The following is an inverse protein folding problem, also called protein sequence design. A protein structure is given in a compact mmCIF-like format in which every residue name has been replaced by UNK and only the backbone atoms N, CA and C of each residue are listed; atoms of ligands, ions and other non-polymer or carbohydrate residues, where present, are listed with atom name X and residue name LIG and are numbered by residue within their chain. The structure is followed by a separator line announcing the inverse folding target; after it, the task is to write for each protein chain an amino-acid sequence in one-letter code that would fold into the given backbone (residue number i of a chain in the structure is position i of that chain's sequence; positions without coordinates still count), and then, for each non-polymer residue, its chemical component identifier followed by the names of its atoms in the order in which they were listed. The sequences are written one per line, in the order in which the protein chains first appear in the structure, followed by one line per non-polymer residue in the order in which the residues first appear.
data_IF_955682682970
#
_entry.id   IF_955682682970
#
_cell.length_a   1.000
_cell.length_b   1.000
_cell.length_c   1.000
_cell.angle_alpha   90.00
_cell.angle_beta   90.00
_cell.angle_gamma   90.00
#
_symmetry.space_group_name_H-M   'P 1'
#
loop_
_entity.id
_entity.type
_entity.pdbx_description
1 polymer ?
#
# COMPACT_ATOMS: atom_id res chain seq x y z
N UNK A 1 -30.87 40.34 -42.68
CA UNK A 1 -30.89 41.13 -41.72
C UNK A 1 -29.93 40.89 -40.84
N UNK A 2 -29.02 42.01 -40.64
CA UNK A 2 -28.16 42.26 -39.77
C UNK A 2 -27.57 41.43 -38.24
N UNK A 3 -26.05 41.17 -38.12
CA UNK A 3 -24.96 41.95 -38.22
C UNK A 3 -23.82 40.88 -37.57
N UNK A 4 -22.55 41.07 -38.02
CA UNK A 4 -21.27 41.45 -37.71
C UNK A 4 -21.09 42.30 -36.48
N UNK A 5 -20.25 41.53 -35.46
CA UNK A 5 -19.60 42.30 -34.66
C UNK A 5 -18.28 40.72 -34.64
N UNK A 6 -17.13 40.80 -34.82
CA UNK A 6 -15.74 40.57 -34.20
C UNK A 6 -15.17 41.83 -33.40
N UNK A 7 -14.50 41.25 -32.71
CA UNK A 7 -13.66 41.94 -31.66
C UNK A 7 -13.60 41.98 -30.65
N UNK A 8 -13.76 41.49 -29.49
CA UNK A 8 -12.73 41.73 -28.15
C UNK A 8 -11.47 40.98 -28.35
N UNK A 9 -10.14 41.18 -28.08
CA UNK A 9 -9.47 40.89 -27.38
C UNK A 9 -9.40 41.56 -26.07
N UNK A 10 -9.31 40.56 -25.00
CA UNK A 10 -9.05 40.66 -23.59
C UNK A 10 -7.85 39.35 -23.44
N UNK A 11 -7.13 39.60 -23.81
CA UNK A 11 -5.85 39.49 -23.03
C UNK A 11 -5.87 39.80 -21.53
N UNK A 12 -6.10 38.18 -20.81
CA UNK A 12 -5.60 38.14 -19.36
C UNK A 12 -5.15 36.84 -19.72
N UNK A 13 -3.84 37.08 -19.76
CA UNK A 13 -2.64 35.88 -19.76
C UNK A 13 -2.43 36.26 -18.10
N UNK A 14 -2.89 36.06 -17.15
CA UNK A 14 -2.39 36.12 -15.83
C UNK A 14 -1.16 35.52 -15.58
N UNK A 15 0.03 36.03 -16.03
CA UNK A 15 1.22 35.88 -15.87
C UNK A 15 1.79 36.14 -14.49
N UNK A 16 1.10 35.30 -13.40
CA UNK A 16 0.94 35.66 -11.89
C UNK A 16 1.74 34.25 -11.72
N UNK A 17 2.73 33.98 -12.43
CA UNK A 17 3.44 32.38 -12.55
C UNK A 17 4.96 32.56 -11.93
N UNK A 18 5.05 33.82 -11.08
CA UNK A 18 6.25 33.84 -10.84
C UNK A 18 6.55 34.71 -9.05
N UNK A 19 5.95 34.64 -8.52
CA UNK A 19 5.42 35.39 -6.98
C UNK A 19 5.13 33.93 -5.82
N UNK A 20 4.96 33.06 -5.94
CA UNK A 20 4.38 32.12 -5.66
C UNK A 20 4.78 31.68 -4.59
N UNK A 21 6.39 31.36 -5.46
CA UNK A 21 7.12 30.64 -4.46
C UNK A 21 8.16 31.35 -3.59
N UNK A 22 8.04 32.49 -3.24
CA UNK A 22 8.86 33.31 -2.43
C UNK A 22 8.47 32.70 -0.75
N UNK A 23 9.08 32.03 -0.16
CA UNK A 23 9.27 31.57 1.34
C UNK A 23 8.21 33.17 1.90
N UNK A 24 7.35 32.96 2.88
CA UNK A 24 6.78 34.02 3.83
C UNK A 24 7.46 34.68 4.61
N UNK A 25 7.59 36.23 4.52
CA UNK A 25 8.23 36.76 5.63
C UNK A 25 8.24 36.42 6.93
N UNK A 26 9.57 35.77 8.00
CA UNK A 26 9.79 35.12 8.73
C UNK A 26 9.30 33.83 8.84
N UNK A 27 9.35 33.04 7.79
CA UNK A 27 9.24 31.17 7.73
C UNK A 27 11.04 30.78 7.76
N UNK A 28 10.96 29.62 8.27
CA UNK A 28 11.66 28.83 8.25
C UNK A 28 11.83 28.17 7.26
N UNK A 29 13.48 28.69 6.26
CA UNK A 29 13.52 28.07 5.05
C UNK A 29 13.67 26.58 4.99
N UNK A 30 13.88 25.76 5.98
CA UNK A 30 13.45 24.60 5.89
C UNK A 30 11.81 23.85 6.07
N UNK A 31 10.94 24.82 6.38
CA UNK A 31 9.54 24.78 6.93
C UNK A 31 8.86 25.25 5.68
N UNK A 32 9.26 25.96 5.30
CA UNK A 32 8.92 26.09 3.50
C UNK A 32 9.23 25.16 2.29
N UNK A 33 10.56 24.25 2.28
CA UNK A 33 11.18 23.69 1.57
C UNK A 33 10.19 22.35 1.67
N UNK A 34 10.31 21.79 3.03
CA UNK A 34 9.38 20.44 3.04
C UNK A 34 7.44 20.91 3.29
N UNK A 35 6.83 22.40 3.27
CA UNK A 35 5.49 22.29 2.62
C UNK A 35 5.35 22.53 0.98
N UNK A 36 6.71 22.31 0.08
CA UNK A 36 6.41 22.43 -0.80
C UNK A 36 6.69 21.06 -1.33
N UNK A 37 7.23 19.94 -0.85
CA UNK A 37 7.80 18.69 -1.19
C UNK A 37 6.33 18.29 -0.88
N UNK A 38 5.29 18.17 -0.01
CA UNK A 38 4.34 17.57 0.63
C UNK A 38 3.83 18.46 -0.34
N UNK A 39 3.37 19.87 -0.73
CA UNK A 39 2.28 19.92 -2.11
C UNK A 39 2.86 18.96 -3.34
N UNK A 40 3.60 18.81 -3.92
CA UNK A 40 4.29 17.89 -4.63
C UNK A 40 3.62 16.29 -4.50
N UNK A 41 4.02 15.93 -3.36
CA UNK A 41 3.62 14.36 -3.09
C UNK A 41 2.10 14.51 -3.08
N UNK A 42 1.19 15.68 -2.80
CA UNK A 42 -0.34 15.64 -2.77
C UNK A 42 -0.71 15.63 -4.20
N UNK A 43 -0.09 16.71 -4.89
CA UNK A 43 -0.62 16.68 -6.50
C UNK A 43 -0.38 15.64 -7.40
N UNK A 44 1.37 14.57 -7.38
CA UNK A 44 0.97 13.44 -7.36
C UNK A 44 -0.09 12.62 -6.96
N UNK A 45 -0.44 12.46 -5.74
CA UNK A 45 -1.09 11.56 -4.90
C UNK A 45 -2.22 11.55 -5.63
N UNK A 46 -2.98 12.77 -5.92
CA UNK A 46 -4.45 13.12 -6.22
C UNK A 46 -3.98 12.71 -8.03
N UNK A 47 -3.64 12.66 -8.81
CA UNK A 47 -3.24 12.70 -9.83
C UNK A 47 -3.17 11.13 -10.07
N UNK A 48 -2.62 10.40 -9.32
CA UNK A 48 -2.74 9.08 -9.24
C UNK A 48 -4.04 8.45 -8.82
N UNK A 49 -4.55 9.07 -7.85
CA UNK A 49 -5.36 8.77 -7.95
C UNK A 49 -7.32 9.13 -8.94
N UNK A 50 -6.83 10.00 -9.12
CA UNK A 50 -8.13 10.21 -10.36
C UNK A 50 -7.72 9.28 -11.64
N UNK A 51 -6.49 8.89 -11.88
CA UNK A 51 -6.08 8.01 -13.30
C UNK A 51 -7.03 6.20 -12.42
N UNK A 52 -6.41 6.39 -11.48
CA UNK A 52 -7.06 4.91 -10.61
C UNK A 52 -8.50 4.91 -11.02
N UNK A 53 -9.47 6.10 -10.07
CA UNK A 53 -11.05 6.09 -10.40
C UNK A 53 -11.11 6.02 -11.68
N UNK A 54 -10.86 6.99 -12.58
CA UNK A 54 -10.71 6.80 -14.37
C UNK A 54 -10.51 5.40 -14.95
N UNK A 55 -9.82 4.43 -14.64
CA UNK A 55 -9.41 2.96 -14.93
C UNK A 55 -10.84 2.11 -14.12
N UNK A 56 -10.52 2.48 -13.03
CA UNK A 56 -11.99 1.83 -12.48
C UNK A 56 -13.39 2.27 -12.94
N UNK A 57 -14.08 3.32 -12.86
CA UNK A 57 -15.25 3.14 -13.88
C UNK A 57 -15.26 3.19 -15.16
N UNK A 58 -14.14 2.57 -16.55
CA UNK A 58 -14.08 1.89 -17.43
C UNK A 58 -14.21 0.58 -17.09
N UNK A 59 -13.59 -0.45 -16.41
CA UNK A 59 -13.83 -1.88 -16.01
C UNK A 59 -14.97 -2.23 -15.06
N UNK A 60 -15.20 -1.00 -14.56
CA UNK A 60 -16.89 -1.10 -13.95
C UNK A 60 -18.00 -1.08 -15.33
N UNK A 61 -17.62 -0.55 -16.42
CA UNK A 61 -17.94 -0.60 -17.54
C UNK A 61 -18.19 -2.02 -18.38
N UNK A 62 -16.98 -2.40 -18.75
CA UNK A 62 -16.33 -3.19 -19.14
C UNK A 62 -17.37 -4.69 -18.67
N UNK A 63 -17.37 -5.06 -16.96
CA UNK A 63 -17.89 -5.88 -16.27
C UNK A 63 -19.70 -5.86 -16.84
N UNK A 64 -20.30 -4.56 -16.77
CA UNK A 64 -21.34 -4.69 -17.09
C UNK A 64 -21.94 -5.06 -18.07
N UNK A 65 -20.93 -4.75 -19.32
CA UNK A 65 -21.08 -5.33 -20.51
C UNK A 65 -20.45 -7.03 -20.65
N UNK A 66 -19.73 -7.38 -20.18
CA UNK A 66 -19.54 -8.78 -20.33
C UNK A 66 -20.86 -9.64 -19.36
N UNK A 67 -21.46 -9.29 -17.99
CA UNK A 67 -22.15 -9.77 -17.64
C UNK A 67 -23.35 -9.74 -17.97
N UNK A 68 -23.54 -9.08 -18.78
CA UNK A 68 -24.72 -8.84 -19.87
C UNK A 68 -24.54 -9.95 -21.14
N UNK A 69 -23.39 -10.16 -21.80
CA UNK A 69 -23.27 -11.01 -22.42
C UNK A 69 -23.05 -12.48 -21.92
N UNK A 70 -22.45 -12.57 -20.58
CA UNK A 70 -23.22 -13.70 -20.02
C UNK A 70 -24.28 -14.31 -20.16
N UNK A 71 -25.56 -13.52 -19.83
CA UNK A 71 -26.54 -13.83 -19.47
C UNK A 71 -27.13 -14.09 -20.73
N UNK A 72 -26.78 -13.30 -22.05
CA UNK A 72 -27.14 -14.27 -23.20
C UNK A 72 -26.68 -15.11 -24.14
N UNK A 73 -25.50 -15.17 -23.28
CA UNK A 73 -24.94 -16.90 -24.06
C UNK A 73 -25.71 -17.85 -22.85
N UNK A 74 -25.98 -17.93 -21.91
CA UNK A 74 -26.64 -19.00 -21.09
C UNK A 74 -27.79 -18.98 -21.83
N UNK A 75 -28.73 -18.12 -21.96
CA UNK A 75 -29.65 -18.49 -22.53
C UNK A 75 -29.63 -19.03 -24.13
N UNK A 76 -28.71 -18.78 -24.58
CA UNK A 76 -28.63 -19.61 -25.88
C UNK A 76 -28.17 -20.73 -25.85
N UNK A 77 -27.61 -21.01 -24.84
CA UNK A 77 -26.67 -22.43 -24.54
C UNK A 77 -27.97 -23.45 -23.89
N UNK A 78 -29.20 -22.70 -23.16
CA UNK A 78 -30.38 -23.31 -23.14
C UNK A 78 -31.56 -23.69 -23.79
N UNK A 79 -31.50 -22.57 -24.85
CA UNK A 79 -32.21 -22.53 -25.95
C UNK A 79 -31.59 -23.58 -26.94
N UNK A 80 -30.24 -23.65 -27.41
CA UNK A 80 -30.04 -24.62 -28.07
C UNK A 80 -30.06 -26.58 -27.42
N UNK A 81 -29.41 -26.90 -25.94
CA UNK A 81 -29.87 -27.66 -25.46
C UNK A 81 -31.78 -28.03 -25.59
N UNK A 82 -32.81 -27.18 -25.31
CA UNK A 82 -34.05 -27.60 -25.67
C UNK A 82 -33.60 -27.89 -27.30
N UNK A 83 -33.77 -27.27 -28.34
CA UNK A 83 -33.66 -27.81 -29.37
C UNK A 83 -33.28 -29.02 -29.82
N UNK A 84 -31.83 -28.86 -29.29
CA UNK A 84 -31.26 -30.78 -29.47
C UNK A 84 -32.44 -31.69 -28.77
N UNK A 85 -32.68 -31.53 -27.58
CA UNK A 85 -33.48 -32.31 -27.32
C UNK A 85 -35.15 -32.28 -28.22
N UNK A 86 -35.51 -31.46 -28.32
CA UNK A 86 -36.30 -31.79 -29.70
C UNK A 86 -36.12 -32.54 -30.39
N UNK A 87 -34.91 -32.18 -31.16
CA UNK A 87 -34.64 -33.46 -32.35
C UNK A 87 -34.28 -34.31 -32.13
N UNK A 88 -33.59 -34.67 -31.03
CA UNK A 88 -33.85 -35.92 -30.62
C UNK A 88 -35.15 -37.06 -30.41
N UNK A 89 -36.21 -36.05 -30.16
CA UNK A 89 -37.70 -36.35 -29.80
C UNK A 89 -38.24 -37.05 -31.02
N UNK A 90 -38.16 -35.76 -32.05
CA UNK A 90 -38.24 -36.08 -33.22
C UNK A 90 -37.85 -37.12 -34.33
N UNK A 91 -36.27 -37.49 -33.95
CA UNK A 91 -35.59 -38.33 -34.46
C UNK A 91 -36.31 -39.68 -33.77
N UNK A 92 -36.88 -39.82 -32.43
CA UNK A 92 -36.95 -41.27 -32.12
C UNK A 92 -38.57 -41.44 -32.29
N UNK A 93 -39.24 -40.38 -32.43
CA UNK A 93 -40.69 -40.46 -33.06
C UNK A 93 -40.80 -40.98 -34.54
N UNK A 94 -39.65 -40.44 -35.43
CA UNK A 94 -39.85 -40.77 -36.72
C UNK A 94 -39.03 -42.43 -36.59
N UNK A 95 -37.73 -42.87 -36.05
CA UNK A 95 -37.34 -43.89 -36.03
C UNK A 95 -38.15 -45.19 -35.43
N UNK A 96 -39.30 -44.64 -34.40
CA UNK A 96 -40.10 -45.68 -34.07
C UNK A 96 -41.52 -45.81 -34.71
N UNK A 97 -41.81 -45.13 -36.02
CA UNK A 97 -42.79 -45.36 -37.33
C UNK A 97 -41.93 -46.37 -37.58
N UNK A 98 -40.74 -46.74 -38.28
CA UNK A 98 -40.59 -47.77 -38.62
C UNK A 98 -40.60 -49.27 -38.07
N UNK A 99 -41.15 -50.03 -38.66
CA UNK A 99 -41.54 -51.32 -38.00
C UNK A 99 -40.28 -51.55 -38.46
N UNK A 100 -39.54 -52.77 -37.58
CA UNK A 100 -37.94 -53.73 -37.97
C UNK A 100 -38.80 -55.03 -37.15
N UNK A 101 -38.64 -55.94 -38.25
CA UNK A 101 -39.04 -56.85 -38.15
C UNK A 101 -37.66 -58.15 -37.99
N UNK A 102 -37.87 -58.84 -36.34
CA UNK A 102 -36.10 -59.35 -35.84
C UNK A 102 -36.49 -60.31 -35.76
N UNK A 103 -35.79 -61.42 -36.54
CA UNK A 103 -36.06 -62.91 -35.72
C UNK A 103 -35.80 -63.39 -34.76
N UNK A 104 -36.15 -64.28 -34.05
CA UNK A 104 -35.56 -64.55 -32.29
C UNK A 104 -36.02 -65.60 -32.23
N UNK A 105 -34.97 -66.63 -31.96
CA UNK A 105 -35.44 -67.86 -31.81
C UNK A 105 -35.60 -68.08 -30.07
N UNK A 106 -36.79 -69.34 -30.11
CA UNK A 106 -37.12 -69.70 -28.83
C UNK A 106 -35.67 -69.59 -26.96
N UNK A 107 -34.44 -69.63 -27.66
CA UNK A 107 -33.64 -70.10 -27.06
C UNK A 107 -32.96 -68.67 -26.61
N UNK A 108 -33.43 -67.38 -27.32
CA UNK A 108 -33.18 -66.48 -27.12
C UNK A 108 -34.13 -65.81 -26.39
N UNK A 109 -35.27 -66.19 -26.14
CA UNK A 109 -36.33 -65.47 -25.20
C UNK A 109 -35.57 -65.69 -23.28
N UNK A 110 -35.37 -64.88 -22.75
CA UNK A 110 -35.03 -64.50 -21.68
C UNK A 110 -36.56 -63.97 -20.64
N UNK A 111 -37.96 -64.05 -21.05
CA UNK A 111 -38.70 -63.47 -20.35
C UNK A 111 -39.64 -64.65 -19.98
N UNK A 112 -38.95 -65.05 -18.68
CA UNK A 112 -39.73 -66.06 -18.08
C UNK A 112 -40.49 -65.58 -17.30
N UNK A 113 -41.85 -66.18 -16.96
CA UNK A 113 -42.59 -65.93 -16.00
C UNK A 113 -42.98 -67.32 -15.39
N UNK A 114 -42.96 -66.71 -13.56
CA UNK A 114 -43.63 -67.68 -13.00
C UNK A 114 -45.00 -67.52 -12.88
N UNK A 115 -46.36 -68.20 -13.34
CA UNK A 115 -47.10 -68.82 -12.88
C UNK A 115 -47.29 -68.14 -10.97
N UNK A 116 -47.99 -67.48 -9.96
CA UNK A 116 -48.44 -67.25 -9.14
C UNK A 116 -49.58 -68.20 -8.97
N UNK A 117 -49.41 -69.51 -9.15
CA UNK A 117 -50.82 -70.72 -8.82
C UNK A 117 -50.88 -70.43 -7.18
N UNK A 118 -52.10 -70.01 -7.09
CA UNK A 118 -52.46 -70.35 -5.53
C UNK A 118 -52.34 -71.38 -5.20
N UNK A 119 -51.36 -71.77 -3.73
CA UNK A 119 -51.37 -73.32 -3.41
C UNK A 119 -52.36 -73.95 -3.30
N UNK A 120 -52.19 -75.25 -4.18
CA UNK A 120 -52.59 -76.42 -4.44
C UNK A 120 -52.13 -77.18 -4.78
N UNK A 121 -51.34 -78.38 -3.69
CA UNK A 121 -51.04 -78.64 -2.90
C UNK A 121 -50.51 -80.50 -3.84
N UNK A 122 -49.89 -79.70 -4.84
CA UNK A 122 -49.44 -80.79 -5.90
C UNK A 122 -47.83 -80.57 -6.13
N UNK A 123 -47.01 -81.64 -5.93
CA UNK A 123 -45.89 -81.21 -5.87
C UNK A 123 -45.08 -81.44 -7.21
N UNK A 124 -45.64 -80.29 -7.97
CA UNK A 124 -45.11 -79.73 -9.37
C UNK A 124 -44.20 -78.62 -9.62
N UNK A 125 -42.92 -79.07 -9.48
CA UNK A 125 -42.07 -77.12 -10.31
C UNK A 125 -42.61 -76.34 -10.65
N UNK A 126 -42.71 -74.93 -10.29
CA UNK A 126 -42.89 -73.75 -11.26
C UNK A 126 -42.69 -73.97 -12.40
N UNK A 127 -43.66 -74.64 -13.62
CA UNK A 127 -43.36 -74.45 -15.05
C UNK A 127 -43.25 -73.24 -15.54
N UNK A 128 -41.81 -72.64 -15.52
CA UNK A 128 -41.50 -71.71 -16.51
C UNK A 128 -41.83 -71.84 -17.46
N UNK A 129 -42.86 -70.87 -18.13
CA UNK A 129 -43.06 -70.79 -19.32
C UNK A 129 -42.76 -69.56 -20.28
N UNK A 130 -43.04 -69.72 -21.37
CA UNK A 130 -42.60 -68.83 -22.45
C UNK A 130 -43.88 -67.82 -22.24
N UNK A 131 -43.74 -66.53 -22.62
CA UNK A 131 -45.32 -66.13 -23.23
C UNK A 131 -45.73 -66.42 -23.95
N UNK A 132 -47.24 -66.20 -24.43
CA UNK A 132 -48.07 -66.80 -25.18
C UNK A 132 -47.89 -65.73 -26.41
N UNK A 133 -47.51 -64.24 -25.89
CA UNK A 133 -47.25 -63.30 -27.01
C UNK A 133 -46.36 -62.13 -27.27
N UNK A 134 -45.51 -61.73 -27.27
CA UNK A 134 -44.39 -60.58 -27.23
C UNK A 134 -44.88 -59.41 -27.86
N UNK A 135 -45.79 -59.29 -27.49
CA UNK A 135 -46.52 -57.75 -27.78
C UNK A 135 -46.22 -56.11 -27.35
N UNK A 136 -46.02 -56.82 -25.50
CA UNK A 136 -46.07 -55.90 -24.32
C UNK A 136 -44.67 -55.86 -23.73
N UNK A 137 -43.92 -56.85 -24.49
CA UNK A 137 -42.16 -56.74 -23.83
C UNK A 137 -41.36 -56.02 -24.94
N UNK A 138 -40.17 -55.66 -23.97
CA UNK A 138 -39.48 -55.21 -24.44
C UNK A 138 -37.73 -55.69 -24.67
N UNK A 139 -37.41 -55.44 -26.15
CA UNK A 139 -36.36 -56.20 -26.64
C UNK A 139 -35.43 -55.50 -26.54
N UNK A 140 -34.22 -55.97 -25.24
CA UNK A 140 -32.83 -55.13 -25.05
C UNK A 140 -31.89 -55.98 -25.82
N UNK A 141 -30.64 -55.65 -26.32
CA UNK A 141 -29.53 -55.87 -26.32
C UNK A 141 -28.81 -56.34 -24.64
N UNK A 142 -27.89 -57.65 -24.77
CA UNK A 142 -27.22 -57.94 -23.51
C UNK A 142 -26.37 -57.02 -22.83
N UNK A 143 -26.13 -56.51 -23.62
CA UNK A 143 -24.76 -55.62 -22.73
C UNK A 143 -26.04 -54.15 -22.37
N UNK A 144 -26.86 -53.79 -23.36
CA UNK A 144 -27.71 -52.48 -23.13
C UNK A 144 -28.47 -52.79 -21.68
N UNK A 145 -28.87 -53.94 -21.61
CA UNK A 145 -29.53 -54.89 -20.32
C UNK A 145 -28.61 -55.01 -19.57
N UNK A 146 -27.72 -55.36 -19.53
CA UNK A 146 -26.83 -55.02 -18.24
C UNK A 146 -26.19 -53.76 -18.28
N UNK A 147 -25.83 -52.85 -18.43
CA UNK A 147 -25.84 -51.62 -18.42
C UNK A 147 -27.23 -50.81 -17.93
N UNK A 148 -28.08 -51.14 -17.95
CA UNK A 148 -29.40 -50.63 -17.39
C UNK A 148 -29.37 -50.88 -15.99
N UNK A 149 -29.54 -52.40 -15.94
CA UNK A 149 -29.61 -52.91 -14.64
C UNK A 149 -28.29 -52.36 -13.82
N UNK A 150 -27.21 -51.83 -14.91
CA UNK A 150 -26.13 -51.67 -13.75
C UNK A 150 -26.39 -49.80 -13.04
N UNK A 151 -27.33 -49.41 -14.01
CA UNK A 151 -27.73 -47.72 -13.71
C UNK A 151 -28.50 -47.79 -12.99
N UNK A 152 -29.59 -48.84 -13.36
CA UNK A 152 -30.90 -48.41 -11.48
C UNK A 152 -29.88 -49.09 -10.86
N UNK A 153 -29.25 -49.64 -10.31
CA UNK A 153 -28.37 -49.87 -9.60
C UNK A 153 -27.69 -48.78 -8.56
N UNK A 154 -27.11 -47.97 -9.89
CA UNK A 154 -26.59 -46.39 -9.69
C UNK A 154 -27.34 -45.76 -8.80
N UNK A 155 -28.72 -45.32 -9.97
CA UNK A 155 -29.60 -44.39 -9.53
C UNK A 155 -30.08 -44.66 -8.16
N UNK A 156 -30.14 -46.21 -7.42
CA UNK A 156 -30.48 -46.70 -6.48
C UNK A 156 -29.57 -45.83 -5.27
N UNK A 157 -28.57 -46.26 -5.73
CA UNK A 157 -27.23 -45.42 -4.55
C UNK A 157 -27.47 -43.94 -4.97
N UNK A 158 -27.67 -43.39 -5.83
CA UNK A 158 -27.59 -41.77 -6.01
C UNK A 158 -28.93 -41.28 -5.51
N UNK A 159 -29.79 -41.65 -5.43
CA UNK A 159 -31.08 -41.84 -4.14
C UNK A 159 -31.04 -41.71 -2.98
N UNK A 160 -30.67 -42.55 -2.62
CA UNK A 160 -30.12 -43.06 -1.77
C UNK A 160 -29.24 -41.54 -0.87
N UNK A 161 -28.07 -41.51 -1.37
CA UNK A 161 -26.97 -40.50 -1.05
C UNK A 161 -28.02 -39.25 -0.92
N UNK A 162 -28.58 -38.40 -2.46
CA UNK A 162 -29.32 -37.40 -2.39
C UNK A 162 -30.39 -37.24 -1.10
N UNK A 163 -30.84 -38.48 -0.79
CA UNK A 163 -31.75 -38.30 0.35
C UNK A 163 -31.29 -38.06 2.00
N UNK A 164 -29.84 -38.98 2.04
CA UNK A 164 -29.13 -38.29 3.07
C UNK A 164 -28.27 -37.20 2.99
N UNK A 165 -27.86 -36.55 2.10
CA UNK A 165 -27.88 -35.08 1.70
C UNK A 165 -28.53 -34.06 2.62
N UNK A 166 -29.86 -34.06 1.35
CA UNK A 166 -31.05 -33.72 2.24
C UNK A 166 -31.36 -33.84 3.25
N UNK A 167 -30.99 -34.70 4.41
CA UNK A 167 -31.84 -34.40 5.83
C UNK A 167 -30.48 -34.19 6.36
N UNK A 168 -29.29 -34.21 5.88
CA UNK A 168 -28.16 -33.49 6.98
C UNK A 168 -27.93 -32.20 6.38
N UNK A 169 -28.63 -31.54 5.07
CA UNK A 169 -28.92 -30.29 5.06
C UNK A 169 -30.36 -29.57 5.94
N UNK A 170 -31.17 -30.31 5.67
CA UNK A 170 -32.47 -29.86 6.83
C UNK A 170 -32.35 -29.53 8.31
N UNK A 171 -31.05 -30.54 8.81
CA UNK A 171 -30.93 -30.39 10.10
C UNK A 171 -29.91 -29.07 10.44
N UNK A 172 -28.62 -29.16 9.16
CA UNK A 172 -28.00 -27.79 9.44
C UNK A 172 -28.99 -26.31 9.19
N UNK A 173 -29.61 -26.14 8.37
CA UNK A 173 -30.59 -25.65 8.67
C UNK A 173 -30.96 -25.31 9.60
N UNK A 174 -31.82 -26.17 10.28
CA UNK A 174 -32.33 -26.00 11.76
C UNK A 174 -31.72 -25.50 12.41
N UNK A 175 -30.08 -25.73 12.45
CA UNK A 175 -28.82 -25.02 13.61
C UNK A 175 -29.28 -24.06 13.24
N UNK A 176 -28.85 -23.94 12.10
CA UNK A 176 -28.31 -22.45 11.26
C UNK A 176 -29.43 -20.93 11.87
N UNK A 177 -30.99 -21.77 11.59
CA UNK A 177 -31.95 -20.64 11.74
C UNK A 177 -31.96 -20.46 13.42
N UNK A 178 -31.69 -21.52 14.38
CA UNK A 178 -31.47 -21.09 15.78
C UNK A 178 -30.76 -20.12 15.93
N UNK A 179 -29.56 -20.86 15.79
CA UNK A 179 -28.18 -19.75 15.76
C UNK A 179 -28.49 -18.24 15.18
N UNK A 180 -29.26 -17.86 13.83
CA UNK A 180 -29.88 -16.66 13.89
C UNK A 180 -30.52 -16.26 14.44
N UNK A 181 -31.44 -16.91 14.82
CA UNK A 181 -32.16 -16.35 16.26
C UNK A 181 -31.67 -15.95 17.28
N UNK A 182 -30.50 -16.66 18.09
CA UNK A 182 -30.03 -16.38 19.00
C UNK A 182 -29.48 -15.01 19.14
N UNK A 183 -28.61 -14.46 17.67
CA UNK A 183 -27.89 -13.77 17.51
C UNK A 183 -28.58 -12.18 17.26
N UNK A 184 -29.59 -12.86 16.45
CA UNK A 184 -30.43 -11.25 16.19
C UNK A 184 -31.52 -10.79 17.93
N UNK A 185 -31.62 -11.55 18.53
CA UNK A 185 -32.08 -11.31 19.96
C UNK A 185 -30.69 -10.95 20.75
N UNK A 186 -29.81 -11.22 20.96
CA UNK A 186 -28.43 -10.92 21.21
C UNK A 186 -28.37 -9.04 20.64
N UNK A 187 -28.26 -9.23 19.28
CA UNK A 187 -27.96 -8.03 18.66
C UNK A 187 -29.08 -6.97 19.40
N UNK A 188 -30.32 -7.59 19.84
CA UNK A 188 -31.52 -6.32 20.06
C UNK A 188 -31.24 -6.04 21.78
N UNK A 189 -30.30 -6.94 22.15
CA UNK A 189 -30.12 -7.07 24.07
C UNK A 189 -29.00 -5.70 23.52
N UNK A 190 -28.44 -5.91 22.90
CA UNK A 190 -27.43 -4.68 22.76
C UNK A 190 -27.59 -3.81 22.32
N UNK A 191 -28.50 -3.29 21.11
CA UNK A 191 -29.38 -2.66 20.77
C UNK A 191 -29.72 -1.35 22.06
N UNK A 192 -30.39 -2.11 22.64
CA UNK A 192 -31.46 -1.60 23.99
C UNK A 192 -30.22 -1.40 24.94
N UNK A 193 -29.52 -1.69 25.38
CA UNK A 193 -28.79 -1.21 25.97
C UNK A 193 -27.95 -0.71 25.82
N UNK A 194 -27.15 -0.44 24.02
CA UNK A 194 -26.80 0.77 24.01
C UNK A 194 -27.83 2.28 24.14
N UNK A 195 -28.89 1.97 23.49
CA UNK A 195 -29.90 3.01 23.37
C UNK A 195 -30.42 3.68 25.13
N UNK A 196 -30.12 2.49 25.91
CA UNK A 196 -30.49 3.04 27.64
C UNK A 196 -28.94 3.96 28.07
N UNK A 197 -27.78 3.46 27.66
CA UNK A 197 -26.53 4.12 27.90
C UNK A 197 -26.50 5.19 27.32
N UNK A 198 -26.88 5.39 25.82
CA UNK A 198 -27.20 6.87 25.33
C UNK A 198 -27.92 7.56 25.96
N UNK A 199 -29.55 7.48 26.52
CA UNK A 199 -30.60 8.14 26.95
C UNK A 199 -29.94 8.56 28.43
N UNK A 200 -29.39 7.60 29.12
CA UNK A 200 -28.48 7.94 30.21
C UNK A 200 -27.47 9.00 30.57
N UNK A 201 -26.83 8.93 29.52
CA UNK A 201 -25.65 9.58 29.55
C UNK A 201 -25.81 11.31 28.53
N UNK A 202 -26.69 11.07 27.58
CA UNK A 202 -27.14 12.13 26.58
C UNK A 202 -28.50 12.72 26.83
N UNK A 203 -29.25 12.25 27.40
CA UNK A 203 -31.07 11.87 27.48
C UNK A 203 -31.60 12.25 26.38
N UNK A 204 -31.08 11.54 25.18
CA UNK A 204 -31.46 11.77 23.74
C UNK A 204 -30.60 10.70 22.98
N UNK A 205 -30.83 10.36 21.86
CA UNK A 205 -30.15 9.42 21.35
C UNK A 205 -29.36 9.46 20.34
N UNK A 206 -27.93 9.55 20.55
CA UNK A 206 -27.00 10.17 19.65
C UNK A 206 -26.57 9.02 18.63
N UNK A 207 -26.64 10.25 17.58
CA UNK A 207 -26.15 9.70 16.18
C UNK A 207 -24.79 10.01 15.96
N UNK A 208 -24.21 9.02 15.01
CA UNK A 208 -22.80 8.58 15.12
C UNK A 208 -22.09 9.95 15.09
N UNK A 209 -23.08 10.68 13.71
CA UNK A 209 -22.22 12.04 12.86
C UNK A 209 -22.17 13.37 13.62
N UNK A 210 -23.39 13.08 15.10
CA UNK A 210 -23.27 14.12 15.97
C UNK A 210 -22.06 13.89 16.97
N UNK A 211 -21.65 12.61 17.57
CA UNK A 211 -20.56 11.89 17.87
C UNK A 211 -19.30 12.67 17.76
N UNK A 212 -18.93 12.13 16.24
CA UNK A 212 -17.92 12.49 15.30
C UNK A 212 -17.90 13.88 15.22
N UNK A 213 -18.77 15.02 15.19
CA UNK A 213 -18.75 16.39 15.20
C UNK A 213 -18.16 17.04 16.37
N UNK A 214 -18.89 16.22 17.63
CA UNK A 214 -18.90 16.75 18.73
C UNK A 214 -17.21 15.75 19.52
N UNK A 215 -16.63 15.50 18.81
CA UNK A 215 -15.12 14.88 18.98
C UNK A 215 -14.27 15.27 18.33
N UNK A 216 -14.75 15.87 17.36
CA UNK A 216 -13.95 16.85 16.16
C UNK A 216 -14.02 18.35 16.99
N UNK A 217 -15.08 18.54 17.49
CA UNK A 217 -15.19 19.76 18.15
C UNK A 217 -14.39 19.91 19.01
N UNK A 218 -13.79 18.87 20.07
CA UNK A 218 -13.21 18.94 21.06
C UNK A 218 -11.93 18.59 20.81
N UNK A 219 -11.54 17.71 19.56
CA UNK A 219 -9.97 17.33 19.33
C UNK A 219 -9.53 19.14 18.22
N UNK A 220 -10.22 19.83 18.32
CA UNK A 220 -9.71 20.97 17.70
C UNK A 220 -10.03 22.08 18.83
N UNK A 221 -10.83 22.28 19.49
CA UNK A 221 -10.64 22.85 21.11
C UNK A 221 -9.35 22.53 21.41
N UNK A 222 -9.11 21.63 21.75
CA UNK A 222 -7.74 20.70 22.51
C UNK A 222 -6.35 21.42 21.52
N UNK A 223 -6.43 21.29 20.00
CA UNK A 223 -5.23 21.64 19.29
C UNK A 223 -5.17 23.49 19.60
N UNK A 224 -6.55 23.72 19.66
CA UNK A 224 -6.47 25.42 19.58
C UNK A 224 -5.41 25.74 21.01
N UNK A 225 -6.22 24.88 22.16
CA UNK A 225 -5.22 25.59 23.27
C UNK A 225 -3.89 24.93 23.82
N UNK A 226 -3.34 23.49 22.82
CA UNK A 226 -2.50 23.15 22.68
C UNK A 226 -1.40 24.26 22.16
N UNK A 227 -1.72 24.59 21.03
CA UNK A 227 -0.85 25.37 19.68
C UNK A 227 -1.40 27.16 21.23
N UNK A 228 -2.12 27.65 21.37
CA UNK A 228 -2.26 28.80 22.48
C UNK A 228 -1.44 28.95 23.65
N UNK A 229 -1.14 27.65 24.23
CA UNK A 229 -0.25 27.19 25.56
C UNK A 229 1.50 27.19 24.57
N UNK A 230 1.42 26.81 23.59
CA UNK A 230 2.46 26.63 22.52
C UNK A 230 3.21 28.11 22.32
N UNK A 231 2.03 28.99 22.31
CA UNK A 231 2.41 30.43 21.65
C UNK A 231 2.40 31.26 23.25
N UNK A 232 2.10 30.88 24.42
CA UNK A 232 2.43 31.38 25.64
C UNK A 232 4.06 31.09 26.37
N UNK A 233 4.28 29.90 25.63
CA UNK A 233 5.73 29.46 26.16
C UNK A 233 6.61 30.08 24.97
N UNK A 234 6.50 30.84 24.08
CA UNK A 234 7.31 31.62 22.97
C UNK A 234 7.97 32.95 24.18
N UNK A 235 7.44 33.16 25.02
CA UNK A 235 7.80 34.28 26.32
C UNK A 235 9.27 33.96 26.18
N UNK A 236 9.08 33.16 27.37
CA UNK A 236 10.60 32.34 28.03
C UNK A 236 11.40 32.02 26.36
N UNK A 237 10.84 31.31 25.05
CA UNK A 237 12.15 30.90 24.05
C UNK A 237 12.41 31.76 23.09
N UNK A 238 11.95 33.29 23.42
CA UNK A 238 12.24 34.44 22.72
C UNK A 238 13.68 34.85 23.62
N UNK A 239 13.70 35.12 25.11
CA UNK A 239 14.73 35.45 25.86
C UNK A 239 15.92 34.43 26.04
N UNK A 240 15.68 33.13 25.75
CA UNK A 240 16.20 31.74 25.68
C UNK A 240 17.47 31.83 24.44
N UNK A 241 16.42 32.35 23.15
CA UNK A 241 17.30 32.42 22.07
C UNK A 241 18.33 33.70 22.17
N UNK A 242 18.24 34.74 22.92
CA UNK A 242 18.59 35.79 22.71
C UNK A 242 20.07 35.49 23.25
N UNK A 243 19.94 35.05 24.52
CA UNK A 243 21.16 34.44 25.18
C UNK A 243 21.89 33.37 24.72
N UNK A 244 21.22 32.77 23.77
CA UNK A 244 22.39 31.51 22.68
C UNK A 244 22.68 32.83 21.92
N UNK A 245 21.95 33.43 20.98
CA UNK A 245 22.39 34.46 19.90
C UNK A 245 23.86 34.78 20.63
N UNK A 246 24.08 35.90 21.92
CA UNK A 246 24.88 36.56 22.98
C UNK A 246 26.26 35.48 22.77
N UNK A 247 25.71 34.26 23.40
CA UNK A 247 26.81 33.00 23.26
C UNK A 247 27.69 32.68 22.44
N UNK A 248 27.23 32.35 21.18
CA UNK A 248 27.66 32.13 20.12
C UNK A 248 28.23 33.37 19.51
N UNK A 249 28.25 34.48 19.68
CA UNK A 249 29.13 35.54 19.28
C UNK A 249 30.15 35.80 20.21
N UNK A 250 30.19 35.64 21.34
CA UNK A 250 31.40 35.26 22.65
C UNK A 250 32.29 34.38 21.96
N UNK A 251 31.69 32.95 21.45
CA UNK A 251 32.47 32.17 20.84
C UNK A 251 33.06 32.21 19.56
N UNK A 252 32.66 33.20 18.96
CA UNK A 252 32.98 33.33 17.12
C UNK A 252 34.18 33.97 17.49
N UNK A 253 33.97 35.52 18.94
CA UNK A 253 35.88 36.01 19.06
C UNK A 253 36.34 35.45 19.58
N UNK A 254 36.04 34.50 20.72
CA UNK A 254 37.12 33.58 20.94
C UNK A 254 37.74 32.66 20.42
N UNK A 255 36.80 32.02 19.48
CA UNK A 255 37.83 31.26 18.26
C UNK A 255 38.62 32.11 17.34
N UNK A 256 38.36 33.23 17.12
CA UNK A 256 39.27 33.95 16.40
C UNK A 256 40.33 34.49 16.86
N UNK A 257 40.47 35.00 18.37
CA UNK A 257 41.38 34.82 19.01
C UNK A 257 42.35 33.85 19.44
N UNK A 258 42.16 32.52 19.67
CA UNK A 258 42.65 31.58 19.40
C UNK A 258 43.35 31.21 18.30
N UNK A 259 42.60 31.22 16.65
CA UNK A 259 43.23 31.44 16.08
C UNK A 259 44.68 32.14 15.37
N UNK A 260 44.25 33.55 16.27
CA UNK A 260 45.42 34.21 15.74
C UNK A 260 46.72 34.19 16.88
N UNK A 261 46.59 33.49 17.92
CA UNK A 261 47.31 33.57 19.30
C UNK A 261 48.00 31.94 18.40
N UNK A 262 47.42 31.00 17.89
CA UNK A 262 48.03 29.75 17.20
C UNK A 262 48.69 29.85 15.63
N UNK A 263 48.61 30.67 15.82
CA UNK A 263 49.74 31.60 14.46
C UNK A 263 50.54 32.47 14.35
N UNK A 264 50.73 32.99 15.35
CA UNK A 264 51.95 33.63 16.59
C UNK A 264 52.82 32.81 17.21
N UNK A 265 52.18 31.55 18.17
CA UNK A 265 52.80 30.66 18.50
C UNK A 265 53.25 29.50 17.38
N UNK A 266 53.09 29.81 16.37
CA UNK A 266 53.41 28.52 14.80
C UNK A 266 54.42 29.71 14.60
N UNK A 267 54.48 30.86 14.13
CA UNK A 267 55.66 31.48 14.00
C UNK A 267 56.73 31.76 14.86
N UNK A 268 56.58 31.85 15.90
CA UNK A 268 57.25 31.78 16.87
C UNK A 268 58.02 30.56 17.42
N UNK A 269 57.33 29.39 17.15
CA UNK A 269 57.94 28.06 16.92
C UNK A 269 58.96 27.91 15.46
N UNK A 270 58.47 28.34 14.48
CA UNK A 270 59.46 28.43 13.32
C UNK A 270 60.85 28.75 13.58
N UNK A 271 61.32 30.32 14.28
CA UNK A 271 61.81 31.15 14.47
C UNK A 271 62.79 30.69 15.85
N UNK A 272 62.20 29.71 16.59
CA UNK A 272 62.91 29.27 17.58
C UNK A 272 63.67 27.59 17.23
N UNK A 273 63.02 27.30 15.66
CA UNK A 273 63.16 25.74 14.99
C UNK A 273 64.86 26.82 14.44
N UNK A 274 64.64 27.52 13.47
CA UNK A 274 65.50 28.38 12.39
C UNK A 274 66.55 29.07 13.75
N UNK A 275 66.29 29.04 14.92
CA UNK A 275 67.37 30.15 16.15
C UNK A 275 68.39 28.22 16.55
N UNK A 276 67.63 27.04 16.61
CA UNK A 276 68.36 25.93 17.03
C UNK A 276 68.83 25.40 15.82
N UNK A 277 68.42 25.84 14.60
CA UNK A 277 69.21 25.26 13.25
C UNK A 277 70.32 25.67 13.60
N UNK A 278 70.74 27.18 13.12
CA UNK A 278 71.54 27.94 13.46
C UNK A 278 72.66 27.48 14.98
N UNK A 279 71.89 27.39 16.04
CA UNK A 279 72.92 27.01 17.01
C UNK A 279 73.45 25.67 16.62
N UNK A 280 73.08 24.73 16.23
CA UNK A 280 73.71 23.03 15.71
C UNK A 280 74.45 23.75 14.68
N UNK A 281 74.55 24.27 13.42
CA UNK A 281 75.71 24.82 12.44
C UNK A 281 76.66 25.50 13.69
N UNK A 282 76.46 26.55 14.19
CA UNK A 282 77.30 26.89 15.30
C UNK A 282 78.13 26.31 15.81
N UNK A 283 77.57 25.37 16.63
CA UNK A 283 78.03 23.85 17.49
C UNK A 283 78.87 23.12 16.57
N UNK A 284 78.43 23.02 15.62
CA UNK A 284 79.01 21.51 14.34
C UNK A 284 80.41 22.48 13.69
N UNK A 285 80.11 23.92 13.56
CA UNK A 285 81.47 25.03 12.81
C UNK A 285 82.64 24.77 14.03
N UNK A 286 82.17 25.06 15.59
CA UNK A 286 82.71 25.17 16.31
C UNK A 286 83.65 23.61 16.84
N UNK A 287 82.91 22.49 16.54
CA UNK A 287 83.44 21.31 16.99
C UNK A 287 84.29 20.68 15.76
N UNK A 288 84.41 21.43 14.23
CA UNK A 288 84.93 20.90 13.31
C UNK A 288 85.81 21.97 12.81
N UNK A 289 85.70 23.28 13.52
CA UNK A 289 86.84 24.27 13.67
C UNK A 289 87.98 24.62 14.65
N UNK A 290 88.13 23.32 15.62
CA UNK A 290 89.67 23.57 15.98
C UNK A 290 90.53 23.52 15.59
N UNK A 291 90.85 24.80 15.52
CA UNK A 291 92.35 25.18 14.90
C UNK A 291 93.03 26.45 14.45
N UNK A 292 91.88 27.25 13.89
CA UNK A 292 92.68 27.98 12.92
C UNK A 292 91.29 29.23 12.48
N UNK A 293 89.97 29.42 12.92
CA UNK A 293 89.36 30.28 12.76
C UNK A 293 89.09 31.17 13.93
N UNK A 294 89.38 31.37 15.14
CA UNK A 294 89.38 32.22 15.74
C UNK A 294 89.77 33.61 15.33
N UNK A 295 90.19 34.05 14.69
CA UNK A 295 91.61 35.47 14.31
C UNK A 295 90.43 35.90 13.43
N UNK A 296 89.53 34.78 12.13
CA UNK A 296 88.74 35.47 11.22
C UNK A 296 87.11 36.06 11.97
N UNK A 297 86.98 35.30 12.71
CA UNK A 297 85.59 35.88 13.64
C UNK A 297 85.94 36.70 14.40
N UNK A 298 87.13 37.20 14.97
CA UNK A 298 86.98 38.53 15.78
C UNK A 298 86.89 39.62 14.55
N UNK A 299 87.49 39.27 13.70
CA UNK A 299 87.68 40.71 12.56
C UNK A 299 86.04 40.95 11.96
N UNK A 300 85.25 39.88 11.67
CA UNK A 300 83.56 40.21 11.10
C UNK A 300 82.97 40.48 12.17
N UNK A 301 83.11 40.29 13.46
CA UNK A 301 82.13 40.46 14.91
C UNK A 301 82.44 42.39 15.10
N UNK A 302 84.10 42.54 14.76
CA UNK A 302 84.25 44.12 14.75
C UNK A 302 83.58 44.98 14.06
N UNK A 303 83.77 44.73 12.77
CA UNK A 303 82.93 45.09 11.46
C UNK A 303 81.19 45.06 11.78
N UNK A 304 81.08 43.81 11.66
CA UNK A 304 79.44 43.54 12.34
C UNK A 304 79.14 44.87 13.26
N UNK A 305 79.32 45.16 14.41
CA UNK A 305 79.14 45.95 15.52
C UNK A 305 79.53 47.22 15.46
N UNK A 306 80.44 47.31 14.42
CA UNK A 306 80.63 48.88 13.96
C UNK A 306 79.42 49.28 12.57
N UNK A 307 79.01 48.30 12.18
CA UNK A 307 77.73 48.46 11.25
C UNK A 307 76.24 48.57 11.96
N UNK A 308 75.79 47.74 12.97
CA UNK A 308 75.11 48.14 13.92
C UNK A 308 74.99 49.86 14.74
N UNK A 309 76.37 49.86 15.23
CA UNK A 309 76.55 51.51 15.63
C UNK A 309 76.26 52.39 14.41
N UNK A 310 76.43 52.50 13.68
CA UNK A 310 76.18 53.03 12.51
C UNK A 310 74.66 53.15 11.93
N UNK A 311 74.08 51.83 11.86
CA UNK A 311 72.30 51.98 11.94
C UNK A 311 72.02 52.24 13.22
N UNK A 312 72.13 52.64 14.55
CA UNK A 312 71.59 52.88 15.30
C UNK A 312 72.03 54.56 15.26
N UNK A 313 72.96 55.11 14.93
CA UNK A 313 73.37 56.57 14.42
C UNK A 313 72.21 56.93 13.87
N UNK A 314 72.02 56.04 12.54
CA UNK A 314 71.43 56.51 11.39
C UNK A 314 70.13 56.52 11.80
N UNK A 315 69.08 55.49 12.50
CA UNK A 315 67.84 55.68 13.06
C UNK A 315 67.38 56.82 14.12
N UNK A 316 68.54 56.82 14.79
CA UNK A 316 68.18 58.05 15.93
C UNK A 316 68.19 59.95 15.35
N UNK A 317 69.17 59.49 13.87
CA UNK A 317 69.48 61.02 13.38
C UNK A 317 67.70 61.28 12.38
N UNK A 318 67.31 60.47 12.54
CA UNK A 318 66.12 60.26 11.13
C UNK A 318 64.20 59.84 11.78
N UNK A 319 64.37 59.37 12.69
CA UNK A 319 62.97 59.04 13.16
C UNK A 319 62.79 59.27 14.76
N UNK A 320 62.66 60.65 15.02
CA UNK A 320 62.13 60.76 16.71
C UNK A 320 61.44 62.45 16.42
N UNK A 321 60.77 62.95 16.66
CA UNK A 321 59.30 63.39 16.20
C UNK A 321 59.00 64.76 16.09
N UNK A 322 58.61 65.35 14.70
CA UNK A 322 58.03 66.68 14.87
C UNK A 322 56.25 66.14 14.41
N UNK A 323 55.28 67.01 15.37
CA UNK A 323 54.08 66.92 15.99
C UNK A 323 52.60 66.51 15.20
#
# INVERSE_FOLDING_TARGET
ALCLFPDDEDEDDDDDDLEEDAAPPGCDMQLYENVLELRDIKLETEMKATALKKEFEELKKEQVKQTGLEKVHAERVQQTQKDIQKYQREKQQRANQIRQIVPVTASQIQCLYTEDLPEQEDMTPPAIRLPADLKNEVVFTRSAFARLRQRIKDLRVETEAARAEYRDLTRSFAVSQREKKQTMKVIEQLKQKFENVQLLRFGAGVSLEQLERAAAAVAAEKEQKLNRESMEDKGPATLEAQVIAEKRKTIEELSSTRAALLQQNTKLLKTVASLKASDILLRQSLDNGGGTTATAVRLELTMRIQTSMNIYKWTQVHLLPES
#
